data_IF_961948510357
#
_entry.id   IF_961948510357
#
_cell.length_a   1.000
_cell.length_b   1.000
_cell.length_c   1.000
_cell.angle_alpha   90.00
_cell.angle_beta   90.00
_cell.angle_gamma   90.00
#
_symmetry.space_group_name_H-M   'P 1'
#
loop_
_entity.id
_entity.type
_entity.pdbx_description
1 polymer ?
#
# COMPACT_ATOMS: atom_id res chain seq x y z
N UNK A 1 -10.56 4.26 -7.30
CA UNK A 1 -11.13 3.24 -7.55
C UNK A 1 -10.04 1.97 -8.19
N UNK A 2 -10.09 0.78 -8.07
CA UNK A 2 -9.18 -0.13 -8.84
C UNK A 2 -10.27 -1.18 -9.53
N UNK A 3 -9.96 -1.99 -10.21
CA UNK A 3 -11.04 -3.18 -11.08
C UNK A 3 -10.16 -4.32 -11.08
N UNK A 4 -10.67 -5.19 -10.73
CA UNK A 4 -10.24 -6.60 -11.46
C UNK A 4 -11.15 -7.49 -11.64
N UNK A 5 -10.76 -8.70 -12.57
CA UNK A 5 -11.43 -9.67 -13.36
C UNK A 5 -10.66 -10.82 -13.29
N UNK A 6 -11.94 -11.65 -12.36
CA UNK A 6 -10.84 -12.73 -12.28
C UNK A 6 -10.91 -13.97 -13.24
N UNK A 7 -11.70 -13.44 -14.15
CA UNK A 7 -12.12 -14.58 -15.86
C UNK A 7 -10.73 -13.94 -16.73
N UNK A 8 -10.38 -13.08 -16.48
CA UNK A 8 -8.87 -12.32 -17.50
C UNK A 8 -7.57 -13.21 -17.16
N UNK A 9 -7.02 -13.48 -18.08
CA UNK A 9 -5.75 -14.10 -17.94
C UNK A 9 -4.86 -13.15 -17.17
N UNK A 10 -4.20 -13.59 -16.14
CA UNK A 10 -2.92 -12.72 -15.49
C UNK A 10 -1.56 -12.80 -16.25
N UNK A 11 -1.57 -11.74 -16.53
CA UNK A 11 -0.12 -11.36 -16.85
C UNK A 11 1.39 -11.63 -15.74
N UNK A 12 2.26 -12.52 -16.30
CA UNK A 12 3.12 -12.97 -15.32
C UNK A 12 4.50 -12.37 -15.70
N UNK A 13 5.22 -12.04 -14.65
CA UNK A 13 6.17 -11.13 -14.95
C UNK A 13 7.42 -11.52 -15.84
N UNK A 14 7.95 -10.87 -16.71
CA UNK A 14 8.78 -10.81 -17.66
C UNK A 14 10.33 -10.80 -17.53
N UNK A 15 10.70 -10.03 -16.86
CA UNK A 15 12.04 -9.88 -15.97
C UNK A 15 12.90 -10.65 -15.02
N UNK A 16 13.80 -11.42 -15.05
CA UNK A 16 14.57 -12.11 -13.92
C UNK A 16 14.77 -11.47 -12.87
N UNK A 17 14.25 -12.62 -11.91
CA UNK A 17 14.25 -12.49 -10.10
C UNK A 17 13.46 -11.59 -9.76
N UNK A 18 11.90 -11.69 -10.42
CA UNK A 18 10.54 -11.12 -10.32
C UNK A 18 9.78 -12.10 -9.51
N UNK A 19 8.95 -11.92 -8.64
CA UNK A 19 7.97 -13.42 -7.65
C UNK A 19 7.03 -13.58 -9.19
N UNK A 20 6.38 -14.64 -9.13
CA UNK A 20 5.40 -14.99 -9.96
C UNK A 20 4.10 -14.37 -9.31
N UNK A 21 2.78 -13.89 -10.27
CA UNK A 21 1.54 -13.20 -9.48
C UNK A 21 1.27 -14.70 -8.96
N UNK A 22 0.33 -14.96 -8.19
CA UNK A 22 -0.29 -16.20 -8.04
C UNK A 22 -1.82 -15.68 -7.59
N UNK A 23 -2.47 -16.24 -8.13
CA UNK A 23 -3.60 -16.19 -8.47
C UNK A 23 -4.50 -16.87 -7.10
N UNK A 24 -5.62 -15.96 -6.41
CA UNK A 24 -6.27 -16.60 -5.64
C UNK A 24 -7.53 -17.35 -6.78
N UNK A 25 -7.81 -18.58 -6.72
CA UNK A 25 -8.87 -19.17 -8.45
C UNK A 25 -10.65 -18.66 -7.16
N UNK A 26 -11.49 -18.03 -7.91
CA UNK A 26 -12.82 -18.10 -7.75
C UNK A 26 -13.31 -19.52 -8.97
N UNK A 27 -13.97 -20.08 -8.03
CA UNK A 27 -14.80 -21.16 -8.61
C UNK A 27 -15.54 -20.40 -9.83
N UNK A 28 -15.75 -21.57 -11.20
CA UNK A 28 -16.37 -20.69 -12.58
C UNK A 28 -17.93 -20.22 -12.26
N UNK A 29 -18.26 -19.40 -12.48
CA UNK A 29 -19.73 -18.76 -12.29
C UNK A 29 -20.01 -17.93 -11.19
N UNK A 30 -18.61 -18.18 -9.47
CA UNK A 30 -19.16 -17.85 -8.38
C UNK A 30 -19.56 -16.32 -8.86
N UNK A 31 -19.95 -15.97 -7.54
CA UNK A 31 -20.03 -14.13 -7.39
C UNK A 31 -19.14 -13.55 -7.31
N UNK A 32 -18.99 -11.83 -7.80
CA UNK A 32 -17.92 -11.14 -7.62
C UNK A 32 -16.93 -11.39 -8.66
N UNK A 33 -16.63 -12.51 -9.65
CA UNK A 33 -15.78 -12.74 -10.47
C UNK A 33 -15.14 -11.20 -11.18
N UNK A 34 -15.82 -10.33 -10.98
CA UNK A 34 -15.60 -9.26 -11.64
C UNK A 34 -15.96 -7.37 -10.38
N UNK A 35 -14.83 -7.04 -10.02
CA UNK A 35 -15.16 -6.18 -8.79
C UNK A 35 -14.19 -4.97 -8.57
N UNK A 36 -14.42 -3.91 -8.20
CA UNK A 36 -14.14 -2.81 -7.98
C UNK A 36 -13.77 -2.76 -6.44
N UNK A 37 -12.65 -2.14 -6.34
CA UNK A 37 -12.22 -2.14 -5.01
C UNK A 37 -12.50 -0.45 -4.38
N UNK A 38 -12.21 -0.38 -3.79
CA UNK A 38 -12.09 1.17 -3.21
C UNK A 38 -12.11 1.45 -1.79
N UNK A 39 -11.55 2.40 -1.48
CA UNK A 39 -11.30 2.58 -0.04
C UNK A 39 -11.69 3.79 0.16
N UNK A 40 -11.78 3.84 1.39
CA UNK A 40 -12.70 4.95 2.70
C UNK A 40 -11.86 6.20 3.38
N UNK A 41 -12.56 6.97 2.97
CA UNK A 41 -11.85 7.91 4.33
C UNK A 41 -11.48 7.48 5.89
N UNK A 42 -12.24 6.68 5.82
CA UNK A 42 -12.73 6.52 7.77
C UNK A 42 -12.00 5.06 7.54
N UNK A 43 -11.16 4.41 6.83
CA UNK A 43 -9.89 3.21 7.07
C UNK A 43 -10.44 2.25 6.73
N UNK A 44 -11.35 1.76 5.46
CA UNK A 44 -11.84 0.41 4.58
C UNK A 44 -11.69 0.62 3.12
N UNK A 45 -10.91 -0.64 3.06
CA UNK A 45 -11.17 -1.14 1.84
C UNK A 45 -12.21 -2.37 1.74
N UNK A 46 -12.84 -2.27 0.27
CA UNK A 46 -14.20 -2.58 0.01
C UNK A 46 -13.90 -2.62 -1.22
N UNK A 47 -14.92 -4.26 -1.55
CA UNK A 47 -14.58 -4.91 -2.49
C UNK A 47 -16.25 -4.95 -3.03
N UNK A 48 -16.78 -4.37 -4.52
CA UNK A 48 -17.98 -4.25 -4.67
C UNK A 48 -18.02 -5.19 -6.42
N UNK A 49 -19.19 -6.50 -6.30
CA UNK A 49 -19.27 -6.68 -7.57
C UNK A 49 -19.45 -5.51 -8.77
N UNK A 50 -19.06 -5.72 -9.60
CA UNK A 50 -18.46 -4.90 -10.77
C UNK A 50 -20.29 -4.97 -11.21
N UNK A 51 -21.03 -6.03 -11.49
CA UNK A 51 -22.15 -6.25 -12.32
C UNK A 51 -23.33 -6.03 -11.53
N UNK A 52 -23.39 -6.22 -10.39
CA UNK A 52 -24.57 -6.31 -9.36
C UNK A 52 -24.89 -5.06 -8.53
N UNK A 53 -23.19 -4.32 -7.88
CA UNK A 53 -22.83 -3.13 -7.33
C UNK A 53 -23.10 -3.57 -5.77
N UNK A 54 -23.57 -4.82 -5.60
CA UNK A 54 -23.33 -5.48 -4.24
C UNK A 54 -22.03 -5.84 -3.59
N UNK A 55 -21.74 -5.92 -1.99
CA UNK A 55 -20.51 -6.22 -1.78
C UNK A 55 -19.98 -7.86 -1.87
N UNK A 56 -19.14 -7.61 -1.88
CA UNK A 56 -18.18 -9.42 -2.34
C UNK A 56 -17.86 -9.84 -1.01
N UNK A 57 -19.13 -10.60 -0.35
CA UNK A 57 -19.56 -11.11 0.93
C UNK A 57 -18.02 -11.90 1.22
N UNK A 58 -17.39 -12.74 0.35
CA UNK A 58 -16.63 -13.44 0.87
C UNK A 58 -14.87 -12.35 0.47
N UNK A 59 -15.23 -10.89 0.77
CA UNK A 59 -14.04 -10.35 0.71
C UNK A 59 -13.59 -9.48 2.12
N UNK A 60 -13.02 -10.03 2.76
CA UNK A 60 -12.50 -9.54 4.38
C UNK A 60 -13.99 -10.12 5.14
N UNK A 61 -14.55 -8.72 6.25
CA UNK A 61 -15.39 -9.37 6.57
C UNK A 61 -16.77 -8.55 5.97
N UNK A 62 -17.51 -9.30 5.04
CA UNK A 62 -18.63 -8.77 5.14
C UNK A 62 -18.37 -7.91 3.59
N UNK A 63 -17.48 -8.00 2.81
CA UNK A 63 -16.73 -7.29 1.75
C UNK A 63 -16.28 -6.13 1.97
N UNK A 64 -15.46 -6.17 3.29
CA UNK A 64 -14.65 -4.72 3.90
C UNK A 64 -13.42 -5.31 4.45
N UNK A 65 -12.36 -4.89 4.50
CA UNK A 65 -10.89 -5.01 5.39
C UNK A 65 -11.06 -3.78 6.06
N UNK A 66 -10.78 -3.52 7.61
CA UNK A 66 -10.45 -2.51 8.71
C UNK A 66 -8.77 -2.31 8.37
N UNK A 67 -8.80 -0.99 7.58
CA UNK A 67 -7.26 -0.78 7.40
C UNK A 67 -6.40 -0.13 8.70
N UNK A 68 -7.24 0.47 9.43
CA UNK A 68 -7.10 0.78 11.17
C UNK A 68 -6.44 -0.42 11.92
N UNK A 69 -6.32 -1.59 11.50
CA UNK A 69 -5.95 -2.77 12.11
C UNK A 69 -4.11 -2.64 12.52
N UNK A 70 -3.90 -2.92 13.52
CA UNK A 70 -2.49 -2.90 14.26
C UNK A 70 -2.14 -1.40 13.64
N UNK A 71 -3.09 -0.29 13.83
CA UNK A 71 -1.85 1.16 14.01
C UNK A 71 -2.88 1.68 15.56
N UNK A 72 -3.33 0.56 16.36
CA UNK A 72 -3.23 0.99 17.52
C UNK A 72 -4.63 2.02 17.90
N UNK A 73 -4.45 3.08 18.52
CA UNK A 73 -5.47 4.24 18.83
C UNK A 73 -5.40 5.20 17.90
N UNK A 74 -6.56 5.38 16.78
CA UNK A 74 -6.46 6.35 15.26
C UNK A 74 -7.83 7.14 15.91
N UNK A 75 -7.83 8.36 16.48
CA UNK A 75 -8.43 9.89 16.48
C UNK A 75 -9.04 9.58 15.15
N UNK A 76 -10.19 10.27 14.91
CA UNK A 76 -10.62 10.54 13.84
C UNK A 76 -9.89 11.74 12.94
N UNK A 77 -9.68 11.86 11.44
CA UNK A 77 -8.55 12.23 10.74
C UNK A 77 -6.99 12.33 11.19
N UNK A 78 -6.56 11.15 11.91
CA UNK A 78 -4.86 10.69 12.06
C UNK A 78 -4.69 9.96 11.27
N UNK A 79 -5.15 8.96 10.34
CA UNK A 79 -5.00 8.21 9.19
C UNK A 79 -6.53 7.93 8.08
N UNK A 80 -5.93 8.88 7.04
CA UNK A 80 -6.88 8.62 5.89
C UNK A 80 -6.81 7.91 4.56
N UNK A 81 -7.49 7.37 3.82
CA UNK A 81 -7.03 6.73 2.46
C UNK A 81 -7.26 8.01 1.71
N UNK A 82 -6.05 8.88 1.17
CA UNK A 82 -5.89 10.09 0.32
C UNK A 82 -5.84 9.69 -1.19
N UNK A 83 -5.30 8.20 -1.11
CA UNK A 83 -5.62 7.82 -3.02
C UNK A 83 -5.59 6.42 -3.29
N UNK A 84 -6.05 6.09 -4.24
CA UNK A 84 -7.54 5.11 -4.94
C UNK A 84 -6.37 3.32 -4.40
N UNK A 85 -6.76 2.70 -4.08
CA UNK A 85 -5.98 1.36 -3.56
C UNK A 85 -5.38 0.97 -5.24
N UNK A 86 -3.94 0.34 -5.38
CA UNK A 86 -3.56 0.29 -6.48
C UNK A 86 -3.57 -1.47 -6.80
N UNK A 87 -4.02 -1.71 -8.28
CA UNK A 87 -4.11 -3.41 -8.62
C UNK A 87 -2.59 -3.67 -9.12
N UNK A 88 -2.03 -4.81 -8.29
CA UNK A 88 -0.93 -5.15 -8.64
C UNK A 88 -1.04 -6.66 -9.13
N UNK A 89 -1.06 -7.44 -9.87
CA UNK A 89 -1.37 -8.76 -10.63
C UNK A 89 -2.41 -8.94 -9.44
N UNK A 90 -2.68 -9.86 -8.46
CA UNK A 90 -3.51 -10.38 -7.70
C UNK A 90 -3.64 -9.73 -6.64
N UNK A 91 -2.79 -8.62 -6.33
CA UNK A 91 -2.69 -7.69 -5.06
C UNK A 91 -3.26 -6.57 -5.09
N UNK A 92 -4.06 -6.22 -4.11
CA UNK A 92 -4.33 -5.10 -3.78
C UNK A 92 -3.22 -4.15 -2.65
N UNK A 93 -3.06 -2.99 -3.51
CA UNK A 93 -1.82 -2.49 -2.87
C UNK A 93 -2.49 -0.93 -2.11
N UNK A 94 -2.18 -1.13 -0.51
CA UNK A 94 -2.86 0.40 0.14
C UNK A 94 -2.33 0.60 0.99
N UNK A 95 -1.63 2.03 0.68
CA UNK A 95 -0.90 3.44 1.62
C UNK A 95 -1.77 4.04 2.60
N UNK A 96 -1.26 5.12 3.16
CA UNK A 96 -2.41 6.18 3.19
C UNK A 96 -2.05 7.43 4.19
N UNK A 97 -2.47 8.43 4.30
CA UNK A 97 -1.88 9.70 4.65
C UNK A 97 -1.98 9.74 6.11
N UNK A 98 -1.13 10.04 6.89
CA UNK A 98 -0.92 10.08 8.68
C UNK A 98 -1.16 11.73 8.78
N UNK A 99 -2.04 12.06 9.53
CA UNK A 99 -1.71 13.59 9.35
C UNK A 99 -0.32 13.80 9.96
N UNK A 100 -0.55 14.89 9.38
CA UNK A 100 1.45 15.86 9.69
C UNK A 100 1.24 16.84 11.06
N UNK A 101 2.17 17.54 11.70
CA UNK A 101 2.27 18.24 12.29
C UNK A 101 1.38 18.47 13.89
N UNK A 102 0.80 17.38 13.84
CA UNK A 102 -0.13 17.33 14.81
C UNK A 102 0.40 16.77 16.17
N UNK A 103 1.26 16.41 16.24
CA UNK A 103 1.97 15.57 17.53
C UNK A 103 3.35 14.66 16.90
N UNK A 104 3.90 14.31 18.04
CA UNK A 104 5.38 13.18 17.31
C UNK A 104 4.97 11.98 17.88
N UNK A 105 3.69 11.58 18.56
CA UNK A 105 3.14 10.32 18.26
C UNK A 105 1.88 9.96 17.41
N UNK A 106 1.73 9.58 15.91
CA UNK A 106 1.24 9.73 15.87
C UNK A 106 0.79 7.70 14.72
N UNK A 107 0.11 7.39 14.33
CA UNK A 107 -0.02 6.30 13.57
C UNK A 107 1.12 5.96 12.37
N UNK A 108 1.52 4.47 12.52
CA UNK A 108 2.00 4.31 11.63
C UNK A 108 2.07 4.51 10.13
N UNK A 109 2.94 4.43 9.16
CA UNK A 109 2.65 5.18 7.52
C UNK A 109 3.11 3.72 6.98
N UNK A 110 2.35 2.28 7.83
CA UNK A 110 2.34 1.18 6.91
C UNK A 110 2.02 0.68 5.31
N UNK A 111 2.39 0.03 4.24
CA UNK A 111 1.65 0.36 3.35
C UNK A 111 1.34 -1.52 3.56
N UNK A 112 0.65 -1.76 2.83
CA UNK A 112 -0.31 -3.49 3.03
C UNK A 112 -0.95 -4.05 1.38
N UNK A 113 -0.24 -5.00 1.14
CA UNK A 113 -0.74 -5.68 0.04
C UNK A 113 -1.94 -6.71 0.64
N UNK A 114 -2.69 -6.49 -0.02
CA UNK A 114 -4.06 -8.13 0.29
C UNK A 114 -4.50 -8.59 -0.94
N UNK A 115 -4.82 -9.70 -0.60
CA UNK A 115 -5.27 -10.39 -1.89
C UNK A 115 -6.53 -10.09 -2.12
N UNK A 116 -6.87 -9.92 -3.51
CA UNK A 116 -7.81 -9.41 -4.30
C UNK A 116 -9.21 -9.90 -4.26
N UNK A 117 -9.13 -11.50 -3.65
CA UNK A 117 -10.04 -12.13 -4.14
C UNK A 117 -11.03 -12.30 -2.06
N UNK A 118 -9.72 -12.62 -1.40
CA UNK A 118 -10.42 -12.91 0.26
C UNK A 118 -10.10 -11.47 1.29
N UNK A 119 -9.58 -10.58 0.47
CA UNK A 119 -9.06 -9.43 1.80
C UNK A 119 -8.37 -9.51 2.82
N UNK A 120 -7.81 -11.09 2.34
CA UNK A 120 -6.57 -11.52 3.64
C UNK A 120 -5.03 -10.57 3.06
N UNK A 121 -4.93 -10.38 4.30
CA UNK A 121 -3.34 -9.33 4.01
C UNK A 121 -2.48 -10.36 3.69
N UNK A 122 -1.57 -10.33 2.53
CA UNK A 122 -0.15 -10.80 2.46
C UNK A 122 1.00 -10.38 3.01
N UNK A 123 1.00 -9.31 2.78
CA UNK A 123 2.18 -8.51 3.34
C UNK A 123 1.89 -7.21 4.12
N UNK A 124 2.49 -6.53 5.05
CA UNK A 124 2.81 -5.22 5.14
C UNK A 124 4.25 -4.92 4.89
N UNK A 125 4.68 -3.80 4.61
CA UNK A 125 5.75 -3.17 4.67
C UNK A 125 5.59 -2.08 5.91
N UNK A 126 6.23 -1.94 6.55
CA UNK A 126 6.66 -1.20 7.85
C UNK A 126 7.77 -0.32 7.84
N UNK A 127 7.94 1.17 7.38
CA UNK A 127 8.74 1.84 7.23
C UNK A 127 9.45 1.56 8.27
N UNK A 128 9.08 1.44 9.56
CA UNK A 128 10.03 1.54 11.19
C UNK A 128 10.82 -0.05 11.32
N UNK A 129 10.10 -0.92 10.68
CA UNK A 129 10.44 -2.27 10.98
C UNK A 129 10.28 -2.88 9.62
N UNK A 130 11.20 -2.57 8.51
CA UNK A 130 11.17 -3.22 7.48
C UNK A 130 11.20 -4.68 6.76
N UNK A 131 11.88 -5.17 7.53
CA UNK A 131 12.44 -7.06 7.80
C UNK A 131 11.30 -7.45 8.30
N UNK A 132 9.90 -7.26 8.78
CA UNK A 132 8.75 -7.97 8.95
C UNK A 132 7.80 -7.72 8.27
N UNK A 133 7.31 -8.36 7.68
CA UNK A 133 6.31 -8.58 6.22
C UNK A 133 4.53 -9.23 7.13
N UNK A 134 4.72 -9.17 8.57
CA UNK A 134 3.33 -9.87 9.33
C UNK A 134 2.23 -8.41 9.70
N UNK A 135 1.29 -8.32 9.96
CA UNK A 135 0.72 -7.70 10.81
C UNK A 135 1.34 -7.86 12.68
N UNK A 136 1.50 -6.57 13.01
CA UNK A 136 1.90 -7.29 14.56
C UNK A 136 1.25 -7.72 15.28
N UNK A 137 1.69 -8.58 16.37
CA UNK A 137 1.11 -9.28 17.50
C UNK A 137 -0.12 -8.63 18.45
N UNK A 138 -1.16 -9.32 18.29
CA UNK A 138 -2.12 -8.95 19.37
C UNK A 138 -1.32 -7.95 20.95
N UNK A 139 -2.27 -6.88 20.63
CA UNK A 139 -2.33 -5.64 21.61
C UNK A 139 -0.75 -4.56 21.31
N UNK A 140 0.04 -4.98 20.07
CA UNK A 140 1.36 -4.21 19.50
C UNK A 140 0.21 -3.58 18.59
N UNK A 141 1.49 -2.87 17.85
CA UNK A 141 1.29 -1.77 16.47
C UNK A 141 2.13 -1.83 15.95
N UNK A 142 2.00 -1.38 14.61
CA UNK A 142 3.10 -0.97 13.43
C UNK A 142 3.87 0.43 14.21
N UNK A 143 5.35 0.48 13.82
CA UNK A 143 6.01 1.48 14.20
C UNK A 143 5.29 2.84 14.31
N UNK A 144 5.39 3.82 14.82
CA UNK A 144 4.44 4.81 15.34
C UNK A 144 5.28 5.85 14.34
N UNK A 145 4.67 6.92 13.73
CA UNK A 145 5.16 7.85 13.60
C UNK A 145 6.45 8.05 11.86
N UNK A 146 5.76 6.92 11.41
CA UNK A 146 7.10 6.54 10.31
C UNK A 146 6.29 7.31 8.95
N UNK A 147 7.67 7.44 8.00
CA UNK A 147 7.30 7.90 6.88
C UNK A 147 5.72 7.01 6.39
N UNK A 148 4.92 8.06 5.27
CA UNK A 148 3.72 7.12 4.38
C UNK A 148 3.78 7.23 3.33
N UNK A 149 2.66 6.37 2.54
CA UNK A 149 2.29 6.39 1.12
C UNK A 149 1.20 6.97 0.82
N UNK A 150 1.14 8.73 0.76
CA UNK A 150 -0.96 8.74 0.65
C UNK A 150 -0.83 9.51 -0.87
N UNK A 151 -0.07 9.23 -1.49
CA UNK A 151 0.00 9.81 -3.00
C UNK A 151 -0.36 8.87 -3.73
N UNK A 152 -0.89 8.89 -5.36
CA UNK A 152 -0.89 7.64 -5.87
C UNK A 152 0.29 6.94 -6.40
N UNK A 153 0.23 5.17 -6.86
CA UNK A 153 1.40 4.62 -6.64
C UNK A 153 0.92 3.79 -8.21
N UNK A 154 2.49 3.37 -8.61
CA UNK A 154 2.32 2.82 -10.19
C UNK A 154 2.76 1.56 -9.90
N UNK A 155 2.25 0.17 -10.90
CA UNK A 155 2.85 -0.78 -11.13
C UNK A 155 3.27 -1.54 -12.28
N UNK A 156 4.60 -2.34 -12.70
CA UNK A 156 4.91 -2.54 -13.45
C UNK A 156 4.78 -4.12 -13.56
N UNK A 157 4.27 -4.79 -14.47
CA UNK A 157 3.63 -6.25 -14.39
C UNK A 157 5.11 -7.18 -14.92
N UNK A 158 5.28 -6.30 -15.81
CA UNK A 158 6.60 -6.96 -16.16
C UNK A 158 7.93 -7.55 -15.53
N UNK A 159 8.03 -6.64 -13.98
CA UNK A 159 9.05 -6.82 -13.35
C UNK A 159 8.34 -6.80 -11.34
N UNK A 160 6.95 -6.97 -11.77
CA UNK A 160 5.77 -7.55 -10.59
C UNK A 160 6.51 -6.70 -9.41
N UNK A 161 6.68 -5.17 -9.56
CA UNK A 161 6.95 -3.76 -8.66
C UNK A 161 6.23 -3.14 -8.68
N UNK A 162 5.57 -2.59 -7.35
CA UNK A 162 5.15 -1.46 -7.31
C UNK A 162 5.98 -0.23 -6.36
N UNK A 163 5.71 0.87 -7.24
CA UNK A 163 6.10 1.92 -7.04
C UNK A 163 5.91 3.04 -6.39
N UNK A 164 5.99 2.96 -4.96
CA UNK A 164 5.30 4.09 -3.86
C UNK A 164 5.96 5.24 -3.78
N UNK A 165 5.06 6.65 -3.80
CA UNK A 165 6.25 7.81 -3.18
C UNK A 165 5.75 7.86 -1.64
N UNK A 166 6.75 8.29 -1.41
CA UNK A 166 6.88 8.43 0.21
C UNK A 166 6.89 9.60 0.78
N UNK A 167 5.73 10.24 1.26
CA UNK A 167 5.83 11.14 2.30
C UNK A 167 7.10 11.23 3.17
N UNK A 168 7.12 12.40 4.02
CA UNK A 168 7.98 12.27 5.83
C UNK A 168 7.17 11.43 6.42
N UNK A 169 8.04 11.43 8.04
CA UNK A 169 7.55 10.68 9.04
C UNK A 169 6.87 11.67 9.25
N UNK A 170 5.95 11.76 10.49
CA UNK A 170 5.51 12.75 11.70
C UNK A 170 6.23 13.15 12.40
N UNK A 171 6.68 14.28 12.72
CA UNK A 171 6.25 15.46 12.51
C UNK A 171 7.42 15.86 10.99
N UNK A 172 6.65 16.54 9.83
CA UNK A 172 7.51 17.20 8.92
C UNK A 172 8.32 17.70 8.86
N UNK A 173 8.19 18.99 9.36
CA UNK A 173 9.10 20.25 9.88
C UNK A 173 10.25 20.32 11.32
N UNK A 174 10.15 18.83 11.69
CA UNK A 174 10.64 18.67 12.90
C UNK A 174 12.04 17.39 12.79
N UNK A 175 12.63 17.63 12.93
CA UNK A 175 13.22 16.13 12.13
C UNK A 175 14.60 15.29 13.76
N UNK A 176 13.84 16.17 14.74
CA UNK A 176 15.04 15.73 15.94
C UNK A 176 14.88 14.46 16.42
N UNK A 177 13.67 13.58 16.19
CA UNK A 177 13.09 12.67 16.96
C UNK A 177 13.06 11.95 15.58
N UNK A 178 13.11 11.51 14.12
CA UNK A 178 13.68 10.59 12.94
C UNK A 178 14.91 9.95 13.59
N UNK A 179 14.40 8.75 13.60
CA UNK A 179 14.91 7.34 13.12
C UNK A 179 15.94 7.56 12.10
N UNK A 180 17.35 6.79 11.74
CA UNK A 180 18.06 6.38 10.75
C UNK A 180 17.11 5.73 9.26
N UNK A 181 15.71 5.17 9.88
CA UNK A 181 14.47 4.56 8.71
C UNK A 181 13.65 5.70 8.28
N UNK A 182 13.26 6.42 9.30
CA UNK A 182 13.16 8.08 8.71
C UNK A 182 13.55 8.39 7.54
N UNK A 183 14.39 8.83 7.74
CA UNK A 183 15.74 9.22 6.81
C UNK A 183 15.70 8.53 5.50
N UNK A 184 15.79 7.01 5.89
CA UNK A 184 15.60 6.34 4.77
C UNK A 184 14.92 6.42 3.49
N UNK A 185 13.79 6.34 4.37
CA UNK A 185 12.51 5.90 3.27
C UNK A 185 11.35 7.56 2.99
N UNK A 186 11.71 8.60 3.86
CA UNK A 186 10.58 10.14 3.98
C UNK A 186 11.61 10.02 2.78
N UNK A 187 10.65 11.11 2.08
CA UNK A 187 10.68 12.03 0.77
C UNK A 187 11.25 11.10 -0.13
N UNK A 188 10.64 9.95 -1.12
CA UNK A 188 11.57 8.72 -1.48
C UNK A 188 10.64 7.96 -2.53
N UNK A 189 11.12 7.53 -3.52
CA UNK A 189 10.30 6.70 -4.42
C UNK A 189 10.68 5.17 -3.80
N UNK A 190 10.01 4.11 -2.99
CA UNK A 190 9.72 2.95 -2.68
C UNK A 190 9.75 2.12 -3.54
N UNK A 191 10.26 0.59 -4.32
CA UNK A 191 10.22 -0.06 -5.04
C UNK A 191 10.22 -1.68 -4.56
N UNK A 192 8.82 -2.14 -4.18
CA UNK A 192 8.58 -3.04 -3.56
C UNK A 192 7.91 -4.66 -4.64
N UNK A 193 8.58 -5.95 -4.24
CA UNK A 193 7.85 -6.99 -5.03
C UNK A 193 6.34 -6.86 -4.42
N UNK A 194 5.54 -7.10 -5.82
CA UNK A 194 3.80 -6.80 -5.36
C UNK A 194 3.15 -8.05 -4.81
N UNK A 195 4.09 -9.12 -5.17
CA UNK A 195 3.64 -10.54 -3.98
C UNK A 195 3.93 -10.72 -2.67
N UNK A 196 5.19 -10.08 -2.60
CA UNK A 196 6.04 -10.53 -1.42
C UNK A 196 5.84 -9.37 -0.10
N UNK A 197 5.70 -8.32 -0.98
CA UNK A 197 6.05 -6.80 -0.15
C UNK A 197 7.70 -6.99 -0.34
N UNK A 198 8.63 -7.23 -0.64
CA UNK A 198 9.86 -7.00 -0.04
C UNK A 198 10.52 -6.20 -1.24
N UNK A 199 11.68 -5.60 -0.29
CA UNK A 199 12.39 -4.29 -0.94
C UNK A 199 13.06 -4.42 -2.04
N UNK A 200 12.96 -4.05 -3.30
CA UNK A 200 14.12 -3.84 -4.16
C UNK A 200 14.70 -2.72 -4.03
N UNK A 201 14.01 -1.94 -3.86
CA UNK A 201 15.29 -0.46 -3.85
C UNK A 201 14.47 0.81 -2.84
N UNK A 202 15.20 1.66 -2.81
CA UNK A 202 15.03 2.95 -2.12
C UNK A 202 15.68 3.60 -3.01
N UNK A 203 14.74 4.86 -3.17
CA UNK A 203 15.79 6.21 -3.74
C UNK A 203 15.21 7.01 -2.68
N UNK A 204 16.07 8.30 -1.96
CA UNK A 204 15.92 9.34 -1.69
C UNK A 204 15.64 10.67 -2.54
N UNK A 205 15.02 11.35 -2.58
CA UNK A 205 14.51 12.89 -3.90
C UNK A 205 15.09 13.74 -2.66
N UNK A 206 14.89 13.96 -1.67
CA UNK A 206 15.51 15.16 -0.63
C UNK A 206 15.94 14.27 0.23
N UNK A 207 16.81 14.74 0.42
CA UNK A 207 17.97 14.05 2.28
C UNK A 207 17.74 15.11 3.30
N UNK A 208 17.07 14.56 4.03
CA UNK A 208 17.09 15.28 5.76
C UNK A 208 16.02 16.34 5.49
N UNK A 209 14.86 15.81 4.78
CA UNK A 209 13.54 16.85 4.07
C UNK A 209 13.06 17.36 5.34
N UNK A 210 13.00 18.90 5.80
CA UNK A 210 12.42 19.83 6.52
C UNK A 210 11.54 20.50 6.35
N UNK A 211 11.22 20.38 5.37
CA UNK A 211 10.12 21.45 4.29
C UNK A 211 9.01 21.05 3.81
N UNK A 212 8.81 19.49 4.17
CA UNK A 212 7.42 19.17 3.56
C UNK A 212 7.35 18.66 2.13
N UNK A 213 8.77 17.95 1.74
CA UNK A 213 8.77 18.45 0.36
C UNK A 213 8.63 16.94 -0.34
N UNK A 214 7.61 15.81 0.07
CA UNK A 214 6.68 14.94 0.03
C UNK A 214 6.52 15.08 -1.48
N UNK A 215 6.55 13.61 -1.53
CA UNK A 215 6.44 12.76 -3.12
C UNK A 215 4.78 12.56 -3.82
N UNK A 216 4.23 13.82 -3.98
CA UNK A 216 3.02 13.69 -4.26
C UNK A 216 2.25 13.04 -5.39
N UNK A 217 3.47 13.19 -6.27
CA UNK A 217 2.75 12.58 -7.70
C UNK A 217 3.35 11.13 -7.98
N UNK A 218 1.99 10.37 -8.28
CA UNK A 218 2.21 9.02 -9.01
C UNK A 218 3.35 9.11 -10.08
N UNK A 219 4.31 8.22 -9.45
CA UNK A 219 5.66 7.51 -10.21
C UNK A 219 5.35 6.90 -11.95
N UNK A 220 5.90 7.70 -12.85
CA UNK A 220 5.65 7.56 -14.33
C UNK A 220 7.05 6.72 -14.71
N UNK A 221 6.32 5.64 -15.32
CA UNK A 221 6.66 4.38 -15.61
C UNK A 221 7.35 4.56 -17.21
N UNK A 222 8.33 4.62 -17.70
CA UNK A 222 8.58 4.71 -19.35
C UNK A 222 9.75 4.11 -19.96
N UNK A 223 9.69 3.48 -21.10
CA UNK A 223 10.62 3.03 -21.89
C UNK A 223 11.56 3.86 -22.33
N UNK A 224 12.53 3.13 -22.54
CA UNK A 224 14.19 4.42 -22.93
C UNK A 224 15.24 3.89 -23.16
N UNK A 225 16.12 4.17 -24.59
CA UNK A 225 16.86 3.37 -25.21
C UNK A 225 18.07 4.62 -24.47
N UNK A 226 19.10 3.91 -23.71
CA UNK A 226 20.27 4.87 -23.02
C UNK A 226 21.28 4.04 -24.61
N UNK A 227 21.50 5.97 -25.20
CA UNK A 227 22.65 5.49 -26.25
C UNK A 227 24.36 5.12 -25.40
#
# INVERSE_FOLDING_TARGET
MAYFDATAPLAQPTQPNSSPVVAAALAPGANCQRRLLTNTIDGRLIAVDADTGQFCQGFGTNGQVNLKAGLGDVPDSFYQLSSAPLMAGTTVVVGGRVADNVQTDMPGGVIRGFDVITGQMRWAFDPGNPEDRNAPADGSTYVRSTPNSWAPMSYDPAMNTVFLPMGSSSTDIYGVERSKLDHTYGASVLALDATTGDEKWVYQTVHNDLWDFDLPMQPSLIDFTKD
#
